data_IF_093975304465
#
_entry.id   IF_093975304465
#
_cell.length_a   1.000
_cell.length_b   1.000
_cell.length_c   1.000
_cell.angle_alpha   90.00
_cell.angle_beta   90.00
_cell.angle_gamma   90.00
#
_symmetry.space_group_name_H-M   'P 1'
#
loop_
_entity.id
_entity.type
_entity.pdbx_description
1 polymer ?
#
# COMPACT_ATOMS: atom_id res chain seq x y z
N UNK A 1 -30.35 -11.65 24.31
CA UNK A 1 -28.93 -11.64 23.53
C UNK A 1 -27.89 -11.33 24.56
N UNK A 2 -27.07 -12.32 24.64
CA UNK A 2 -25.88 -12.79 25.46
C UNK A 2 -24.91 -10.83 24.93
N UNK A 3 -24.62 -10.37 26.28
CA UNK A 3 -23.66 -9.37 26.06
C UNK A 3 -22.31 -9.39 25.49
N UNK A 4 -22.12 -10.63 25.91
CA UNK A 4 -20.32 -11.05 24.94
C UNK A 4 -20.71 -10.78 23.71
N UNK A 5 -21.86 -11.60 23.11
CA UNK A 5 -21.85 -11.95 21.70
C UNK A 5 -21.86 -10.45 20.86
N UNK A 6 -22.95 -9.67 21.94
CA UNK A 6 -22.65 -7.73 21.14
C UNK A 6 -21.80 -7.17 21.18
N UNK A 7 -20.71 -7.40 22.28
CA UNK A 7 -19.45 -7.06 22.34
C UNK A 7 -18.60 -7.69 21.27
N UNK A 8 -18.68 -9.08 21.09
CA UNK A 8 -17.81 -9.82 20.18
C UNK A 8 -18.20 -8.64 18.43
N UNK A 9 -19.43 -9.06 18.38
CA UNK A 9 -20.01 -8.41 16.62
C UNK A 9 -19.56 -7.13 16.46
N UNK A 10 -19.87 -5.99 17.37
CA UNK A 10 -19.69 -4.59 17.82
C UNK A 10 -17.99 -4.43 17.42
N UNK A 11 -17.17 -4.98 17.73
CA UNK A 11 -15.60 -4.84 17.57
C UNK A 11 -14.89 -5.36 16.64
N UNK A 12 -15.28 -7.24 15.96
CA UNK A 12 -15.08 -7.65 14.76
C UNK A 12 -15.89 -7.27 13.36
N UNK A 13 -16.79 -6.55 13.78
CA UNK A 13 -17.66 -6.49 12.15
C UNK A 13 -17.12 -4.67 11.40
N UNK A 14 -16.68 -4.31 12.21
CA UNK A 14 -15.94 -3.11 11.86
C UNK A 14 -14.93 -3.14 11.52
N UNK A 15 -13.51 -3.98 12.22
CA UNK A 15 -12.71 -4.40 11.55
C UNK A 15 -12.57 -5.32 10.55
N UNK A 16 -13.16 -6.25 10.13
CA UNK A 16 -13.54 -6.66 9.00
C UNK A 16 -13.69 -6.20 7.85
N UNK A 17 -14.63 -5.24 7.87
CA UNK A 17 -14.93 -3.98 7.20
C UNK A 17 -13.98 -3.26 6.66
N UNK A 18 -13.32 -2.35 7.97
CA UNK A 18 -12.07 -1.80 7.21
C UNK A 18 -11.10 -2.94 6.64
N UNK A 19 -10.63 -3.84 7.14
CA UNK A 19 -9.79 -5.08 6.93
C UNK A 19 -9.85 -5.24 4.84
N UNK A 20 -10.92 -5.92 4.78
CA UNK A 20 -11.81 -5.85 3.70
C UNK A 20 -11.39 -4.87 2.60
N UNK A 21 -12.34 -3.37 2.94
CA UNK A 21 -12.42 -2.18 2.37
C UNK A 21 -10.75 -2.05 2.13
N UNK A 22 -9.57 -1.81 2.55
CA UNK A 22 -8.63 -1.37 2.34
C UNK A 22 -7.88 -2.72 1.31
N UNK A 23 -8.10 -4.19 1.62
CA UNK A 23 -8.14 -5.25 0.65
C UNK A 23 -8.49 -4.74 -0.66
N UNK A 24 -9.99 -4.41 -1.17
CA UNK A 24 -10.68 -4.01 -2.07
C UNK A 24 -9.77 -2.86 -3.13
N UNK A 25 -9.46 -1.87 -2.14
CA UNK A 25 -8.67 -0.50 -2.67
C UNK A 25 -7.15 -1.18 -2.99
N UNK A 26 -6.38 -1.80 -2.47
CA UNK A 26 -5.50 -2.47 -2.93
C UNK A 26 -5.61 -2.96 -4.03
N UNK A 27 -6.28 -3.74 -4.11
CA UNK A 27 -6.87 -4.67 -5.73
C UNK A 27 -7.13 -3.78 -6.37
N UNK A 28 -8.10 -2.84 -6.46
CA UNK A 28 -8.33 -1.79 -7.55
C UNK A 28 -7.55 -0.91 -7.67
N UNK A 29 -6.51 -0.40 -6.87
CA UNK A 29 -5.72 0.67 -6.98
C UNK A 29 -4.26 0.33 -6.56
N UNK A 30 -3.66 -0.19 -6.90
CA UNK A 30 -2.18 -1.11 -6.51
C UNK A 30 -0.92 0.09 -6.01
N UNK A 31 -1.44 1.27 -7.40
CA UNK A 31 -0.41 1.92 -7.54
C UNK A 31 -0.84 3.46 -6.25
N UNK A 32 -0.27 4.01 -5.28
CA UNK A 32 0.24 5.37 -4.73
C UNK A 32 0.79 6.32 -5.18
N UNK A 33 0.17 7.31 -5.29
CA UNK A 33 1.30 8.73 -5.99
C UNK A 33 2.19 8.74 -4.58
N UNK A 34 3.34 9.07 -4.91
CA UNK A 34 5.05 9.31 -3.82
C UNK A 34 4.45 10.86 -3.43
N UNK A 35 4.04 10.62 -2.32
CA UNK A 35 3.59 12.14 -1.74
C UNK A 35 5.41 13.07 -1.66
N UNK A 36 6.43 12.74 -2.09
CA UNK A 36 7.39 13.39 -2.18
C UNK A 36 7.53 14.27 -2.77
N UNK A 37 7.45 13.52 -4.41
CA UNK A 37 7.26 14.23 -5.86
C UNK A 37 5.99 14.38 -6.56
N UNK A 38 5.05 14.23 -5.67
CA UNK A 38 3.65 14.67 -6.06
C UNK A 38 3.07 13.47 -6.89
N UNK A 39 3.96 12.51 -7.43
CA UNK A 39 3.70 11.65 -8.64
C UNK A 39 4.77 12.07 -9.65
N UNK A 40 5.63 13.12 -10.07
CA UNK A 40 6.45 13.25 -11.25
C UNK A 40 7.41 12.47 -11.72
N UNK A 41 7.46 11.76 -10.40
CA UNK A 41 9.07 10.79 -10.78
C UNK A 41 10.21 11.61 -10.13
N UNK A 42 10.50 12.95 -10.06
CA UNK A 42 11.39 13.61 -9.97
C UNK A 42 11.68 14.57 -9.19
N UNK A 43 12.22 15.40 -8.03
CA UNK A 43 12.12 16.25 -7.75
C UNK A 43 13.01 17.50 -7.70
N UNK A 44 12.95 18.71 -7.71
CA UNK A 44 13.48 20.22 -8.38
C UNK A 44 14.19 20.24 -6.88
N UNK A 45 15.59 20.61 -6.83
CA UNK A 45 16.12 21.47 -6.22
C UNK A 45 16.32 22.31 -6.11
N UNK A 46 16.08 23.69 -5.24
CA UNK A 46 15.54 24.27 -5.03
C UNK A 46 16.56 25.44 -5.56
N UNK A 47 18.17 25.35 -4.78
CA UNK A 47 18.99 25.88 -5.60
C UNK A 47 19.91 25.91 -6.88
N UNK A 48 19.83 24.39 -7.30
CA UNK A 48 19.95 24.50 -8.79
C UNK A 48 19.10 24.08 -10.12
N UNK A 49 17.81 24.29 -9.62
CA UNK A 49 16.68 23.97 -10.57
C UNK A 49 16.84 22.36 -11.56
N UNK A 50 17.84 22.17 -11.13
CA UNK A 50 18.01 20.29 -12.30
C UNK A 50 16.92 19.34 -11.32
N UNK A 51 16.31 18.82 -12.19
CA UNK A 51 15.35 17.56 -11.87
C UNK A 51 16.19 16.07 -11.50
N UNK A 52 15.76 15.63 -10.57
CA UNK A 52 16.84 14.79 -10.04
C UNK A 52 15.54 13.99 -9.67
N UNK A 53 15.81 12.33 -10.07
CA UNK A 53 14.98 11.55 -9.64
C UNK A 53 14.68 11.50 -8.38
N UNK A 54 13.53 10.91 -7.82
CA UNK A 54 13.33 10.46 -6.60
C UNK A 54 13.79 9.35 -6.46
N UNK A 55 14.94 9.84 -5.42
CA UNK A 55 15.00 8.82 -4.80
C UNK A 55 14.35 7.32 -3.64
N UNK A 56 13.13 7.98 -3.48
CA UNK A 56 12.17 7.10 -2.73
C UNK A 56 11.07 6.53 -3.55
N UNK A 57 10.72 6.58 -5.03
CA UNK A 57 9.91 5.84 -5.78
C UNK A 57 10.15 6.09 -7.58
N UNK A 58 11.30 6.65 -7.83
CA UNK A 58 11.86 6.88 -9.13
C UNK A 58 11.00 7.21 -10.22
N UNK A 59 9.88 6.06 -10.02
CA UNK A 59 8.91 6.48 -11.05
C UNK A 59 7.56 7.58 -10.95
N UNK A 60 7.56 8.02 -9.99
CA UNK A 60 6.51 8.81 -9.48
C UNK A 60 5.17 7.57 -8.43
N UNK A 61 5.24 6.85 -9.02
CA UNK A 61 4.41 5.65 -8.28
C UNK A 61 5.11 4.70 -7.01
N UNK A 62 4.46 4.41 -6.31
CA UNK A 62 4.59 3.51 -5.18
C UNK A 62 3.88 2.41 -4.87
N UNK A 63 4.04 1.47 -4.78
CA UNK A 63 3.10 0.18 -4.60
C UNK A 63 2.77 0.05 -3.12
N UNK A 64 1.40 0.04 -3.07
CA UNK A 64 0.66 -0.41 -1.65
C UNK A 64 1.47 -1.45 -0.93
N UNK A 65 0.96 -1.47 0.46
CA UNK A 65 1.70 -2.48 1.29
C UNK A 65 1.31 -4.04 0.75
N UNK A 66 -0.32 -3.57 0.87
CA UNK A 66 -0.91 -4.88 1.00
C UNK A 66 -0.62 -5.89 -0.52
N UNK A 67 0.48 -4.89 -1.90
CA UNK A 67 0.39 -5.42 -3.00
C UNK A 67 2.14 -5.63 -2.82
N UNK A 68 3.01 -5.42 -2.04
CA UNK A 68 4.48 -5.76 -1.55
C UNK A 68 4.27 -6.93 -0.60
N UNK A 69 3.37 -6.82 -0.36
CA UNK A 69 3.29 -8.26 0.84
C UNK A 69 3.06 -9.47 -0.44
N UNK A 70 2.13 -9.36 -1.08
CA UNK A 70 1.71 -10.25 -1.73
C UNK A 70 2.63 -10.63 -2.70
N UNK A 71 3.25 -9.66 -3.58
CA UNK A 71 4.60 -9.60 -4.60
C UNK A 71 5.51 -10.28 -3.54
N UNK A 72 6.25 -10.41 -2.59
CA UNK A 72 6.99 -10.70 -1.24
C UNK A 72 6.67 -12.40 -1.40
N UNK A 73 5.42 -12.72 -0.52
CA UNK A 73 5.22 -14.12 -0.64
C UNK A 73 4.81 -14.71 -1.83
N UNK A 74 4.11 -14.22 -3.33
CA UNK A 74 4.73 -14.36 -4.45
C UNK A 74 6.26 -14.85 -5.37
N UNK A 75 6.96 -14.35 -4.48
CA UNK A 75 8.80 -14.62 -4.83
C UNK A 75 9.01 -16.25 -3.90
N UNK A 76 8.68 -15.71 -2.72
CA UNK A 76 9.10 -16.65 -1.46
C UNK A 76 8.37 -18.17 -2.41
N UNK A 77 7.42 -18.13 -2.74
CA UNK A 77 6.57 -19.12 -3.08
C UNK A 77 7.10 -19.63 -4.56
N UNK A 78 8.10 -19.35 -5.35
CA UNK A 78 8.75 -19.10 -6.91
C UNK A 78 9.95 -20.12 -6.62
N UNK A 79 10.51 -19.14 -5.34
CA UNK A 79 11.71 -19.91 -5.10
C UNK A 79 11.37 -21.47 -4.10
N UNK A 80 10.55 -21.54 -3.12
CA UNK A 80 10.15 -22.84 -2.90
C UNK A 80 10.28 -23.71 -3.96
N UNK A 81 9.60 -23.44 -4.88
CA UNK A 81 9.06 -24.39 -6.02
C UNK A 81 10.29 -24.76 -6.99
N UNK A 82 11.05 -24.06 -7.19
CA UNK A 82 12.81 -24.14 -7.72
C UNK A 82 13.59 -25.11 -7.25
#
# INVERSE_FOLDING_TARGET
MDPLFTLAIAVVAPATLVTLGYAGLCWLSPFKTCKRCAGTGHTTTRILHRPRACRRCDRGLRLRTGRRVYNYFHRLRAEATR
#
